data_IF_950404214394
#
_entry.id   IF_950404214394
#
_cell.length_a   1.000
_cell.length_b   1.000
_cell.length_c   1.000
_cell.angle_alpha   90.00
_cell.angle_beta   90.00
_cell.angle_gamma   90.00
#
_symmetry.space_group_name_H-M   'P 1'
#
loop_
_entity.id
_entity.type
_entity.pdbx_description
1 polymer ?
#
# COMPACT_ATOMS: atom_id res chain seq x y z
N UNK A 1 22.20 3.57 9.07
CA UNK A 1 21.33 4.77 9.51
C UNK A 1 21.99 5.81 10.01
N UNK A 2 22.69 7.16 9.63
CA UNK A 2 23.40 7.89 10.61
C UNK A 2 22.22 8.91 11.93
N UNK A 3 23.29 8.75 12.67
CA UNK A 3 22.84 8.86 14.62
C UNK A 3 21.76 10.65 14.23
N UNK A 4 21.75 10.85 13.06
CA UNK A 4 21.64 12.48 13.11
C UNK A 4 19.47 12.18 12.79
N UNK A 5 19.48 11.15 11.98
CA UNK A 5 18.57 10.41 11.40
C UNK A 5 17.64 9.58 12.70
N UNK A 6 18.35 9.42 13.25
CA UNK A 6 17.51 8.50 14.39
C UNK A 6 17.00 9.58 15.79
N UNK A 7 17.91 10.61 15.81
CA UNK A 7 17.63 11.73 16.49
C UNK A 7 16.55 12.38 16.10
N UNK A 8 16.15 13.11 15.02
CA UNK A 8 15.37 13.67 14.29
C UNK A 8 14.06 12.74 14.46
N UNK A 9 14.01 11.59 13.64
CA UNK A 9 12.37 10.75 13.84
C UNK A 9 12.37 10.26 15.69
N UNK A 10 12.71 9.91 16.65
CA UNK A 10 13.06 10.63 17.78
C UNK A 10 12.10 11.79 18.52
N UNK A 11 12.81 12.64 17.76
CA UNK A 11 12.12 14.24 18.28
C UNK A 11 10.79 14.38 17.70
N UNK A 12 10.63 13.79 16.48
CA UNK A 12 9.24 13.64 15.69
C UNK A 12 8.24 12.89 16.48
N UNK A 13 8.78 11.64 16.48
CA UNK A 13 7.98 10.86 17.12
C UNK A 13 7.06 10.85 18.67
N UNK A 14 7.53 12.17 19.30
CA UNK A 14 7.51 12.64 20.71
C UNK A 14 6.30 14.30 20.23
N UNK A 15 6.86 14.98 19.44
CA UNK A 15 6.01 16.19 19.47
C UNK A 15 5.51 15.96 17.95
N UNK A 16 5.30 14.66 17.27
CA UNK A 16 4.08 14.96 15.90
C UNK A 16 3.28 13.83 16.57
N UNK A 17 1.86 14.03 16.87
CA UNK A 17 0.89 13.01 17.06
C UNK A 17 0.75 12.10 15.79
N UNK A 18 0.70 12.55 14.55
CA UNK A 18 0.33 11.67 13.41
C UNK A 18 1.50 11.13 13.12
N UNK A 19 3.10 11.78 13.09
CA UNK A 19 3.79 10.85 12.81
C UNK A 19 4.23 9.74 13.83
N UNK A 20 3.79 9.83 15.02
CA UNK A 20 3.82 8.66 16.35
C UNK A 20 3.06 7.99 15.57
N UNK A 21 1.54 7.99 15.17
CA UNK A 21 0.64 6.99 15.15
C UNK A 21 0.70 6.49 13.48
N UNK A 22 1.20 7.07 13.02
CA UNK A 22 1.75 6.47 11.39
C UNK A 22 3.03 5.65 11.76
N UNK A 23 3.49 5.48 12.71
CA UNK A 23 4.99 4.65 13.20
C UNK A 23 4.57 3.38 14.18
N UNK A 24 3.45 3.96 15.01
CA UNK A 24 2.58 3.23 15.61
C UNK A 24 1.86 1.80 14.44
N UNK A 25 0.74 2.53 13.91
CA UNK A 25 0.30 1.30 12.99
C UNK A 25 1.44 0.40 12.00
N UNK A 26 2.36 1.47 11.67
CA UNK A 26 3.54 0.37 10.54
C UNK A 26 4.49 -0.48 11.70
N UNK A 27 4.45 -0.52 13.33
CA UNK A 27 4.55 -1.60 13.99
C UNK A 27 3.96 -2.23 14.58
N UNK A 28 2.56 -2.34 13.90
CA UNK A 28 1.81 -3.10 14.79
C UNK A 28 0.46 -3.46 15.55
N UNK A 29 1.02 -1.78 16.58
CA UNK A 29 0.43 -1.56 17.58
C UNK A 29 -1.33 -1.96 17.95
N UNK A 30 -2.00 -2.00 16.21
CA UNK A 30 -3.13 -2.32 16.61
C UNK A 30 -3.53 -3.15 15.79
N UNK A 31 -2.91 -3.95 15.11
CA UNK A 31 -3.18 -5.14 14.40
C UNK A 31 -4.45 -6.06 14.78
N UNK A 32 -4.20 -6.39 16.52
CA UNK A 32 -4.99 -7.36 17.04
C UNK A 32 -6.72 -6.50 17.36
N UNK A 33 -6.79 -5.52 16.73
CA UNK A 33 -8.05 -4.67 16.94
C UNK A 33 -8.93 -5.13 15.75
N UNK A 34 -10.51 -5.27 16.02
CA UNK A 34 -11.07 -5.43 15.31
C UNK A 34 -11.28 -4.24 14.25
N UNK A 35 -11.86 -4.19 12.88
CA UNK A 35 -11.61 -3.35 11.89
C UNK A 35 -12.24 -1.99 12.34
N UNK A 36 -13.57 -2.44 12.99
CA UNK A 36 -14.92 -1.36 13.05
C UNK A 36 -13.62 -0.51 14.72
N UNK A 37 -13.20 -0.88 15.49
CA UNK A 37 -12.31 -0.56 16.64
C UNK A 37 -10.94 0.41 15.83
N UNK A 38 -10.07 -0.28 15.33
CA UNK A 38 -9.68 0.02 14.46
C UNK A 38 -9.72 1.89 13.78
N UNK A 39 -11.21 1.26 13.07
CA UNK A 39 -11.22 3.02 12.43
C UNK A 39 -12.01 3.73 13.46
N UNK A 40 -12.71 3.50 14.66
CA UNK A 40 -12.96 4.47 15.82
C UNK A 40 -11.83 5.25 16.35
N UNK A 41 -11.11 4.47 16.29
CA UNK A 41 -9.69 4.79 17.00
C UNK A 41 -8.81 5.93 16.45
N UNK A 42 -8.61 5.62 15.15
CA UNK A 42 -7.69 6.34 13.81
C UNK A 42 -8.39 7.50 13.52
N UNK A 43 -9.67 7.66 13.09
CA UNK A 43 -10.69 8.59 12.61
C UNK A 43 -10.35 9.78 13.31
N UNK A 44 -10.47 9.67 15.02
CA UNK A 44 -10.47 11.29 15.37
C UNK A 44 -9.20 12.01 15.08
N UNK A 45 -8.07 11.20 15.64
CA UNK A 45 -7.00 11.22 15.31
C UNK A 45 -6.45 12.14 13.77
N UNK A 46 -6.84 11.70 12.75
CA UNK A 46 -7.14 12.14 11.46
C UNK A 46 -8.03 13.63 11.07
N UNK A 47 -9.21 13.73 11.75
CA UNK A 47 -10.44 14.01 11.53
C UNK A 47 -10.70 15.10 12.31
N UNK A 48 -9.98 15.12 13.63
CA UNK A 48 -10.56 16.04 14.58
C UNK A 48 -11.31 16.36 15.50
N UNK A 49 -12.93 14.75 14.94
CA UNK A 49 -13.62 14.70 15.56
C UNK A 49 -14.39 13.04 15.44
N UNK A 50 -15.20 12.68 16.28
CA UNK A 50 -15.78 10.79 16.27
C UNK A 50 -16.15 10.14 14.76
N UNK A 51 -15.45 9.65 14.66
CA UNK A 51 -16.29 8.74 13.82
C UNK A 51 -17.91 8.36 13.69
N UNK A 52 -18.62 8.72 12.87
CA UNK A 52 -20.29 8.09 13.22
C UNK A 52 -20.71 7.17 12.12
N UNK A 53 -20.65 6.13 12.13
CA UNK A 53 -20.48 4.36 11.75
C UNK A 53 -22.35 4.31 11.51
N UNK A 54 -23.08 4.96 12.28
CA UNK A 54 -24.42 4.73 12.25
C UNK A 54 -25.36 5.64 11.34
N UNK A 55 -24.86 7.05 11.23
CA UNK A 55 -25.60 7.63 10.40
C UNK A 55 -24.14 8.67 9.49
N UNK A 56 -23.41 7.92 8.68
CA UNK A 56 -22.60 8.77 8.21
C UNK A 56 -22.91 9.90 7.27
N UNK A 57 -22.16 11.00 7.61
CA UNK A 57 -22.72 12.13 7.07
C UNK A 57 -21.76 12.60 5.89
N UNK A 58 -20.57 12.95 6.58
CA UNK A 58 -19.43 13.45 5.66
C UNK A 58 -18.61 12.03 4.76
N UNK A 59 -18.19 12.71 3.70
CA UNK A 59 -17.44 11.78 2.86
C UNK A 59 -16.74 10.78 3.29
N UNK A 60 -15.61 11.23 4.40
CA UNK A 60 -14.64 10.70 5.42
C UNK A 60 -14.89 9.37 6.39
N UNK A 61 -16.54 10.04 6.54
CA UNK A 61 -17.44 8.94 7.57
C UNK A 61 -17.90 7.71 6.68
N UNK A 62 -18.57 8.23 5.26
CA UNK A 62 -18.90 7.31 4.18
C UNK A 62 -17.57 5.81 4.07
N UNK A 63 -16.72 6.99 4.10
CA UNK A 63 -15.28 5.99 3.26
C UNK A 63 -15.25 4.81 3.98
N UNK A 64 -15.32 5.24 5.43
CA UNK A 64 -14.88 4.18 6.79
C UNK A 64 -16.21 2.87 6.64
N UNK A 65 -17.31 3.63 6.93
CA UNK A 65 -18.46 3.24 6.78
C UNK A 65 -18.26 1.94 5.17
N UNK A 66 -17.84 2.04 4.10
CA UNK A 66 -17.66 1.57 2.84
C UNK A 66 -16.42 0.47 3.47
N UNK A 67 -15.67 0.27 3.97
CA UNK A 67 -14.34 -0.53 4.42
C UNK A 67 -15.11 -1.54 5.03
N UNK A 68 -16.01 -1.36 5.90
CA UNK A 68 -16.66 -2.23 6.67
C UNK A 68 -17.86 -3.34 6.13
N UNK A 69 -18.66 -2.18 5.57
CA UNK A 69 -20.05 -3.06 5.15
C UNK A 69 -20.12 -2.77 3.34
N UNK A 70 -19.28 -2.38 2.40
CA UNK A 70 -19.50 -2.75 1.54
C UNK A 70 -18.55 -3.72 0.76
N UNK A 71 -18.79 -4.74 1.06
CA UNK A 71 -17.53 -5.74 0.11
C UNK A 71 -17.86 -6.74 -0.51
N UNK A 72 -17.86 -6.23 -2.03
CA UNK A 72 -17.84 -6.87 -3.14
C UNK A 72 -16.14 -7.40 -3.50
N UNK A 73 -16.56 -8.92 -4.11
CA UNK A 73 -15.86 -9.77 -4.51
C UNK A 73 -14.56 -9.22 -5.40
N UNK A 74 -15.07 -7.78 -6.60
CA UNK A 74 -14.32 -7.27 -7.33
C UNK A 74 -13.79 -6.32 -7.21
N UNK A 75 -13.71 -6.03 -5.96
CA UNK A 75 -12.91 -4.86 -5.71
C UNK A 75 -11.38 -5.14 -5.38
N UNK A 76 -11.33 -6.65 -4.86
CA UNK A 76 -9.94 -7.09 -4.70
C UNK A 76 -9.48 -7.51 -5.70
N UNK A 77 -10.10 -8.05 -7.06
CA UNK A 77 -9.89 -7.49 -8.51
C UNK A 77 -8.95 -6.14 -8.71
N UNK A 78 -9.63 -5.51 -8.50
CA UNK A 78 -9.69 -4.16 -8.73
C UNK A 78 -8.55 -3.15 -7.98
N UNK A 79 -7.86 -3.50 -6.75
CA UNK A 79 -6.62 -3.46 -6.15
C UNK A 79 -5.37 -3.97 -6.66
N UNK A 80 -5.62 -5.17 -7.01
CA UNK A 80 -4.66 -5.79 -7.41
C UNK A 80 -4.11 -5.31 -8.27
N UNK A 81 -2.66 -4.71 -9.07
CA UNK A 81 -2.40 -3.63 -10.17
C UNK A 81 -2.73 -5.06 -11.22
N UNK A 82 -2.10 -5.79 -11.17
CA UNK A 82 -2.38 -6.98 -12.08
C UNK A 82 -3.42 -7.87 -13.06
N UNK A 83 -4.17 -8.01 -11.79
CA UNK A 83 -5.66 -8.35 -12.04
C UNK A 83 -6.82 -7.29 -12.85
N UNK A 84 -6.31 -6.24 -12.41
CA UNK A 84 -6.94 -4.49 -12.72
C UNK A 84 -6.93 -4.32 -14.18
N UNK A 85 -5.58 -4.88 -14.45
CA UNK A 85 -5.16 -4.53 -16.25
C UNK A 85 -6.03 -5.41 -16.68
N UNK A 86 -5.99 -6.97 -16.73
CA UNK A 86 -7.24 -7.75 -16.95
C UNK A 86 -8.25 -7.78 -17.15
N UNK A 87 -9.05 -6.92 -15.69
CA UNK A 87 -10.19 -6.62 -15.86
C UNK A 87 -10.63 -5.44 -17.17
N UNK A 88 -9.79 -4.61 -16.69
CA UNK A 88 -9.77 -3.39 -18.07
C UNK A 88 -9.43 -3.68 -19.20
N UNK A 89 -8.44 -4.66 -19.45
CA UNK A 89 -8.26 -5.31 -21.39
C UNK A 89 -9.82 -5.75 -21.94
N UNK A 90 -10.40 -6.19 -20.99
CA UNK A 90 -12.06 -6.43 -21.45
C UNK A 90 -12.77 -5.53 -21.99
N UNK A 91 -12.49 -4.73 -21.25
CA UNK A 91 -13.56 -3.08 -21.63
C UNK A 91 -12.80 -2.42 -22.19
N UNK A 92 -11.56 -1.89 -22.09
CA UNK A 92 -11.32 -0.18 -23.05
C UNK A 92 -9.95 -1.10 -24.00
N UNK A 93 -9.79 0.02 -25.03
CA UNK A 93 -8.96 -0.68 -26.09
C UNK A 93 -7.23 -0.68 -25.28
N UNK A 94 -6.76 -1.82 -25.58
CA UNK A 94 -5.48 -2.16 -25.50
C UNK A 94 -4.29 -0.87 -25.54
N UNK A 95 -4.35 0.01 -25.68
CA UNK A 95 -3.17 0.94 -26.36
C UNK A 95 -3.90 1.63 -25.03
N UNK A 96 -4.86 2.06 -24.13
CA UNK A 96 -4.61 2.64 -22.78
C UNK A 96 -4.23 2.04 -21.35
N UNK A 97 -3.67 0.63 -21.96
CA UNK A 97 -3.44 -0.26 -21.10
C UNK A 97 -1.94 -0.12 -21.23
N UNK A 98 -0.77 0.06 -19.83
CA UNK A 98 0.33 0.20 -19.76
C UNK A 98 0.74 -1.06 -19.80
N UNK A 99 1.66 -1.69 -20.69
CA UNK A 99 2.10 -2.87 -21.18
C UNK A 99 2.98 -3.60 -20.01
N UNK A 100 2.51 -4.87 -19.37
CA UNK A 100 3.17 -5.49 -18.58
C UNK A 100 4.08 -6.32 -19.13
N UNK A 101 5.54 -6.17 -18.71
CA UNK A 101 7.19 -6.85 -18.88
C UNK A 101 6.73 -8.33 -18.41
N UNK A 102 6.85 -8.20 -17.56
CA UNK A 102 6.27 -9.79 -17.01
C UNK A 102 5.87 -9.84 -15.24
N UNK A 103 5.21 -10.87 -14.57
CA UNK A 103 4.95 -10.92 -13.86
C UNK A 103 5.65 -11.86 -12.74
N UNK A 104 5.88 -12.27 -11.74
CA UNK A 104 6.89 -13.19 -10.97
C UNK A 104 6.26 -13.50 -9.31
N UNK A 105 6.32 -14.59 -9.00
CA UNK A 105 5.81 -14.58 -7.21
C UNK A 105 6.87 -13.74 -6.68
N UNK A 106 8.66 -14.37 -7.03
CA UNK A 106 9.53 -13.96 -5.91
C UNK A 106 10.45 -12.41 -7.09
N UNK A 107 11.36 -12.32 -6.08
CA UNK A 107 12.31 -11.03 -7.03
C UNK A 107 13.33 -11.90 -7.36
N UNK A 108 13.76 -13.03 -7.33
CA UNK A 108 14.51 -13.87 -7.65
C UNK A 108 14.80 -14.78 -8.82
N UNK A 109 13.28 -14.80 -9.41
CA UNK A 109 12.81 -14.98 -10.36
C UNK A 109 12.91 -14.36 -11.61
N UNK A 110 13.44 -12.46 -11.37
CA UNK A 110 13.68 -11.79 -12.69
C UNK A 110 14.53 -11.94 -13.61
N UNK A 111 13.99 -11.98 -14.85
CA UNK A 111 15.27 -12.10 -15.87
C UNK A 111 15.60 -10.48 -16.39
N UNK A 112 16.44 -9.97 -15.34
CA UNK A 112 16.93 -8.72 -15.60
C UNK A 112 17.31 -8.64 -16.81
N UNK A 113 18.04 -9.08 -17.76
CA UNK A 113 18.69 -9.24 -19.12
C UNK A 113 17.85 -8.97 -19.76
N UNK A 114 16.61 -9.58 -19.46
CA UNK A 114 15.51 -10.02 -20.95
C UNK A 114 14.74 -8.13 -20.47
N UNK A 115 14.95 -7.59 -19.19
CA UNK A 115 14.47 -6.31 -19.40
C UNK A 115 14.82 -5.28 -19.93
N UNK A 116 13.71 -3.66 -20.43
CA UNK A 116 14.47 -3.13 -21.14
C UNK A 116 15.68 -2.19 -20.11
N UNK A 117 16.23 -0.96 -20.69
CA UNK A 117 16.73 -0.03 -19.98
C UNK A 117 16.15 0.75 -18.83
N UNK A 118 15.07 0.98 -19.29
CA UNK A 118 14.02 1.82 -18.24
C UNK A 118 12.75 0.72 -18.06
N UNK A 119 12.51 0.48 -16.83
CA UNK A 119 11.25 -0.45 -15.73
C UNK A 119 11.12 0.28 -14.76
N UNK A 120 9.98 -0.45 -14.20
CA UNK A 120 9.60 -0.39 -13.09
C UNK A 120 9.06 -1.40 -12.57
N UNK A 121 9.47 -1.91 -11.36
CA UNK A 121 8.88 -2.87 -10.67
C UNK A 121 7.74 -2.24 -9.36
N UNK A 122 6.56 -3.35 -9.12
CA UNK A 122 5.51 -3.36 -8.41
C UNK A 122 4.96 -4.41 -7.59
N UNK A 123 4.89 -4.32 -6.28
CA UNK A 123 4.10 -5.27 -6.18
C UNK A 123 2.63 -4.92 -6.42
N UNK A 124 1.93 -6.12 -6.56
CA UNK A 124 0.57 -6.19 -7.07
C UNK A 124 -0.34 -5.23 -6.25
N UNK A 125 -0.21 -6.09 -4.59
CA UNK A 125 -1.31 -6.08 -3.97
C UNK A 125 -0.74 -5.09 -2.60
N UNK A 126 0.01 -4.41 -2.95
CA UNK A 126 0.24 -2.77 -1.97
C UNK A 126 0.08 -1.53 -2.84
N UNK A 127 0.30 -0.69 -2.06
CA UNK A 127 0.81 0.78 -2.27
C UNK A 127 1.77 1.41 -2.01
N UNK A 128 3.09 0.27 -2.19
CA UNK A 128 4.05 1.11 -1.45
C UNK A 128 5.68 0.30 -1.97
N UNK A 129 5.68 -0.82 -2.69
CA UNK A 129 6.42 -1.59 -3.26
C UNK A 129 6.92 -1.57 -4.97
N UNK A 130 7.61 -0.09 -4.67
CA UNK A 130 7.67 0.58 -6.05
C UNK A 130 9.29 0.71 -6.22
N UNK A 131 9.45 -0.13 -7.11
CA UNK A 131 10.91 0.65 -7.76
C UNK A 131 11.16 1.21 -9.17
N UNK A 132 11.81 2.08 -9.33
CA UNK A 132 11.70 2.52 -10.77
C UNK A 132 13.08 2.53 -11.39
N UNK A 133 13.26 1.93 -12.15
CA UNK A 133 14.94 1.85 -12.80
C UNK A 133 15.27 3.04 -14.40
N UNK A 134 15.93 3.71 -13.99
CA UNK A 134 16.09 5.04 -15.33
C UNK A 134 16.81 4.57 -16.19
N UNK A 135 17.92 3.94 -15.90
CA UNK A 135 19.55 3.40 -16.29
C UNK A 135 19.39 1.84 -15.54
N UNK A 136 19.49 0.92 -16.42
CA UNK A 136 19.72 -0.13 -15.74
C UNK A 136 20.90 -0.74 -15.88
N UNK A 137 22.04 0.17 -16.87
CA UNK A 137 23.80 0.07 -15.83
C UNK A 137 23.51 0.53 -14.63
N UNK A 138 22.76 1.35 -13.75
CA UNK A 138 23.18 2.09 -12.44
C UNK A 138 22.04 1.43 -11.74
N UNK A 139 21.75 0.79 -12.12
CA UNK A 139 20.27 -0.10 -11.22
C UNK A 139 21.06 -1.04 -10.02
N UNK A 140 20.46 -0.65 -9.07
CA UNK A 140 20.95 -1.34 -7.32
C UNK A 140 20.53 -2.68 -6.75
N UNK A 141 20.30 -3.86 -7.96
CA UNK A 141 19.73 -4.54 -7.89
C UNK A 141 19.21 -5.11 -6.24
N UNK A 142 20.14 -5.13 -5.51
CA UNK A 142 20.07 -5.94 -4.04
C UNK A 142 19.44 -4.44 -3.24
N UNK A 143 19.35 -3.17 -3.45
CA UNK A 143 18.55 -2.56 -3.00
C UNK A 143 17.41 -2.58 -3.11
N UNK A 144 16.47 -2.13 -4.31
CA UNK A 144 15.37 -2.93 -5.06
C UNK A 144 15.06 -4.47 -4.40
N UNK A 145 15.88 -5.43 -4.08
CA UNK A 145 15.65 -6.87 -3.87
C UNK A 145 14.91 -6.59 -2.51
N UNK A 146 15.42 -5.88 -1.68
CA UNK A 146 15.07 -5.51 -0.31
C UNK A 146 14.20 -4.40 -0.41
N UNK A 147 13.76 -3.56 -1.17
CA UNK A 147 12.16 -2.53 -1.54
C UNK A 147 11.15 -3.77 -1.48
N UNK A 148 11.23 -4.23 -2.81
CA UNK A 148 10.49 -5.15 -3.24
C UNK A 148 10.12 -6.10 -1.98
N UNK A 149 11.08 -7.56 -1.09
CA UNK A 149 10.93 -8.09 -0.07
C UNK A 149 10.04 -7.55 0.91
N UNK A 150 10.57 -6.45 1.47
CA UNK A 150 9.65 -6.06 2.57
C UNK A 150 8.09 -5.50 2.09
N UNK A 151 7.76 -5.18 0.74
CA UNK A 151 6.44 -5.12 0.51
C UNK A 151 5.94 -6.65 0.39
N UNK A 152 6.27 -7.38 -0.24
CA UNK A 152 6.00 -8.58 -0.52
C UNK A 152 5.58 -9.18 0.77
N UNK A 153 6.35 -9.01 2.10
CA UNK A 153 5.74 -9.46 3.34
C UNK A 153 4.82 -9.08 4.12
N UNK A 154 4.14 -7.74 3.81
CA UNK A 154 3.79 -7.15 4.50
C UNK A 154 2.38 -7.25 4.24
N UNK A 155 1.50 -7.40 5.32
CA UNK A 155 -0.07 -7.63 5.03
C UNK A 155 -0.31 -6.00 4.49
N UNK A 156 -0.85 -5.66 3.47
CA UNK A 156 -1.50 -4.35 3.33
C UNK A 156 -2.73 -3.52 4.10
N UNK A 157 -3.61 -4.83 4.14
CA UNK A 157 -4.63 -4.60 4.30
C UNK A 157 -4.64 -3.77 6.13
N UNK A 158 -3.74 -4.10 7.15
CA UNK A 158 -3.72 -3.97 8.32
C UNK A 158 -3.30 -2.69 8.69
N UNK A 159 -2.99 -2.20 7.58
CA UNK A 159 -2.56 -0.15 7.20
C UNK A 159 -3.42 0.53 7.49
N UNK A 160 -4.66 0.25 6.55
CA UNK A 160 -5.73 1.16 6.52
C UNK A 160 -7.30 0.55 6.37
N UNK A 161 -7.14 -0.91 7.13
CA UNK A 161 -8.56 -1.68 6.97
C UNK A 161 -8.97 -1.54 5.91
N UNK A 162 -8.62 -1.69 4.58
CA UNK A 162 -9.25 -1.89 3.43
C UNK A 162 -8.89 -3.23 2.70
N UNK A 163 -10.35 -3.91 3.42
CA UNK A 163 -11.06 -4.96 3.10
C UNK A 163 -10.43 -5.76 1.92
N UNK A 164 -10.34 -5.22 0.97
CA UNK A 164 -9.85 -6.20 -0.84
C UNK A 164 -8.45 -6.70 -0.64
N UNK A 165 -7.59 -6.17 0.59
CA UNK A 165 -6.36 -6.29 0.50
C UNK A 165 -5.67 -7.02 1.11
N UNK A 166 -6.82 -8.08 2.04
CA UNK A 166 -6.88 -9.08 2.88
C UNK A 166 -6.19 -10.27 1.83
#
# INVERSE_FOLDING_TARGET
MNIQTILTKGKRFISDPYYRLRVMIKMGAYDSLSDEAFLRRIFPQYMGYPLNLDNPQTFSEKMQWMKLYDRKSIYTTMVDKYEAKKYLADRIDSKYIIPTLGVWDSFDEIDFDALPNQFVLKCTHDSGGIVICKDKSKFNKEGARQIINKSLQRDFYLIAREWPYK
#
